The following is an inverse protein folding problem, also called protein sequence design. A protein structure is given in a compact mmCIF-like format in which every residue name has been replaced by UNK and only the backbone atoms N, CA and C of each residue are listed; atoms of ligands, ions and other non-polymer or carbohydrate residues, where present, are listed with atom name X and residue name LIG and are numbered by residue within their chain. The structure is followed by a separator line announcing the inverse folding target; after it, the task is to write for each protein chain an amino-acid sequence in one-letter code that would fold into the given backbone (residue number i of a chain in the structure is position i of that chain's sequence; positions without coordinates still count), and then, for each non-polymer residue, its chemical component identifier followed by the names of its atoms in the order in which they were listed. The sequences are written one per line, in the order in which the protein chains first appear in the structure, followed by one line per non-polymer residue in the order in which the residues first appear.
data_IF_620167469188
#
_entry.id   IF_620167469188
#
_cell.length_a   1.000
_cell.length_b   1.000
_cell.length_c   1.000
_cell.angle_alpha   90.00
_cell.angle_beta   90.00
_cell.angle_gamma   90.00
#
_symmetry.space_group_name_H-M   'P 1'
#
loop_
_entity.id
_entity.type
_entity.pdbx_description
1 polymer ?
#
# COMPACT_ATOMS: atom_id res chain seq x y z
N UNK A 1 -11.20 37.20 60.56
CA UNK A 1 -11.35 35.64 60.47
C UNK A 1 -10.39 35.52 58.88
N UNK A 2 -9.41 34.91 58.47
CA UNK A 2 -8.26 34.81 58.15
C UNK A 2 -8.69 34.54 56.32
N UNK A 3 -8.28 35.32 55.05
CA UNK A 3 -8.28 34.91 53.71
C UNK A 3 -7.76 33.61 53.57
N UNK A 4 -6.39 33.14 54.24
CA UNK A 4 -6.29 31.63 54.14
C UNK A 4 -6.90 30.85 54.35
N UNK A 5 -7.99 30.66 55.29
CA UNK A 5 -8.90 29.80 55.16
C UNK A 5 -10.24 29.70 53.86
N UNK A 6 -10.30 30.47 53.11
CA UNK A 6 -11.45 31.00 51.95
C UNK A 6 -10.62 30.12 51.00
N UNK A 7 -9.62 30.45 50.71
CA UNK A 7 -8.94 29.97 49.38
C UNK A 7 -8.14 28.25 49.72
N UNK A 8 -8.33 27.87 51.13
CA UNK A 8 -8.02 25.99 50.96
C UNK A 8 -9.57 25.53 51.08
N UNK A 9 -10.77 26.08 51.54
CA UNK A 9 -12.18 25.73 50.87
C UNK A 9 -12.37 25.57 49.15
N UNK A 10 -11.79 26.42 48.83
CA UNK A 10 -12.04 26.71 47.27
C UNK A 10 -11.15 25.56 46.67
N UNK A 11 -9.93 25.09 46.85
CA UNK A 11 -8.95 24.00 46.65
C UNK A 11 -9.78 22.83 46.40
N UNK A 12 -10.26 22.47 47.91
CA UNK A 12 -10.98 21.50 48.55
C UNK A 12 -11.86 20.92 47.66
N UNK A 13 -13.09 21.98 47.28
CA UNK A 13 -14.29 22.37 46.60
C UNK A 13 -13.93 21.98 45.15
N UNK A 14 -13.13 22.29 44.61
CA UNK A 14 -12.30 21.86 43.15
C UNK A 14 -11.46 20.47 42.88
N UNK A 15 -10.89 19.73 43.63
CA UNK A 15 -10.49 18.76 43.85
C UNK A 15 -11.69 17.72 44.47
N UNK A 16 -12.93 17.76 44.74
CA UNK A 16 -13.97 17.20 44.90
C UNK A 16 -14.42 17.26 44.25
N UNK A 17 -15.10 18.44 42.98
CA UNK A 17 -15.19 17.98 41.60
C UNK A 17 -14.54 17.32 41.23
N UNK A 18 -12.94 17.54 41.14
CA UNK A 18 -12.68 16.61 40.04
C UNK A 18 -12.73 14.84 40.55
N UNK A 19 -12.52 14.87 41.60
CA UNK A 19 -12.67 13.35 42.36
C UNK A 19 -14.14 12.83 41.63
N UNK A 20 -15.35 13.59 41.76
CA UNK A 20 -16.40 13.52 41.50
C UNK A 20 -16.52 13.16 39.96
N UNK A 21 -15.61 13.84 39.01
CA UNK A 21 -15.69 13.44 37.99
C UNK A 21 -14.67 12.80 37.13
N UNK A 22 -14.08 12.49 37.77
CA UNK A 22 -12.88 10.90 37.77
C UNK A 22 -14.12 9.70 37.90
N UNK A 23 -14.77 9.55 39.15
CA UNK A 23 -15.56 8.24 39.79
C UNK A 23 -16.69 8.68 38.79
N UNK A 24 -17.27 9.47 38.19
CA UNK A 24 -18.26 9.31 37.14
C UNK A 24 -17.86 8.71 35.97
N UNK A 25 -16.44 9.39 35.20
CA UNK A 25 -15.95 8.52 34.29
C UNK A 25 -15.78 7.02 34.46
N UNK A 26 -15.28 6.81 35.28
CA UNK A 26 -14.76 5.44 35.88
C UNK A 26 -16.16 4.46 35.88
N UNK A 27 -17.21 5.20 36.49
CA UNK A 27 -18.60 4.79 36.52
C UNK A 27 -19.34 4.51 34.98
N UNK A 28 -19.15 5.11 34.52
CA UNK A 28 -19.74 5.31 32.84
C UNK A 28 -18.61 4.36 32.10
N UNK A 29 -17.56 4.00 32.15
CA UNK A 29 -16.76 3.30 31.79
C UNK A 29 -17.26 2.05 31.82
N UNK A 30 -17.28 2.01 33.25
CA UNK A 30 -17.64 0.53 34.08
C UNK A 30 -19.31 0.12 33.78
N UNK A 31 -19.72 0.37 32.96
CA UNK A 31 -21.50 0.66 32.58
C UNK A 31 -20.93 0.06 31.05
N UNK A 32 -20.56 0.87 30.34
CA UNK A 32 -20.15 0.49 28.69
C UNK A 32 -19.43 -1.03 29.20
N UNK A 33 -18.40 -1.29 29.70
CA UNK A 33 -18.05 -2.49 29.27
C UNK A 33 -19.07 -3.84 29.90
N UNK A 34 -20.07 -3.43 30.76
CA UNK A 34 -20.59 -4.29 31.40
C UNK A 34 -21.66 -4.22 29.71
N UNK A 35 -21.71 -3.54 29.07
CA UNK A 35 -22.87 -3.57 27.88
C UNK A 35 -22.07 -4.48 27.36
N UNK A 36 -20.77 -4.21 26.72
CA UNK A 36 -19.69 -4.68 25.59
C UNK A 36 -19.82 -6.35 26.03
N UNK A 37 -19.24 -6.44 27.59
CA UNK A 37 -19.82 -8.05 27.51
C UNK A 37 -20.92 -8.90 27.39
N UNK A 38 -22.22 -8.06 27.39
CA UNK A 38 -23.24 -8.24 27.23
C UNK A 38 -23.57 -9.13 25.57
N UNK A 39 -23.14 -7.86 24.94
CA UNK A 39 -23.19 -7.73 23.53
C UNK A 39 -22.25 -8.88 22.71
N UNK A 40 -21.27 -9.29 23.33
CA UNK A 40 -20.74 -10.02 23.25
C UNK A 40 -20.88 -11.70 23.46
N UNK A 41 -21.66 -11.83 24.51
CA UNK A 41 -22.19 -13.09 24.92
C UNK A 41 -23.27 -13.12 23.67
N UNK A 42 -24.12 -12.13 23.65
CA UNK A 42 -25.65 -11.91 22.80
C UNK A 42 -24.57 -12.71 21.13
N UNK A 43 -23.80 -12.18 19.85
CA UNK A 43 -23.36 -12.56 19.59
C UNK A 43 -22.67 -13.63 19.65
N UNK A 44 -22.07 -14.11 20.72
CA UNK A 44 -21.61 -15.66 20.78
C UNK A 44 -22.74 -16.89 20.53
N UNK A 45 -24.13 -16.25 21.38
CA UNK A 45 -25.11 -16.85 21.35
C UNK A 45 -25.94 -16.79 19.91
N UNK A 46 -25.79 -16.21 19.11
CA UNK A 46 -26.30 -16.28 17.77
C UNK A 46 -27.63 -15.05 18.04
N UNK A 47 -28.00 -14.51 18.51
CA UNK A 47 -28.75 -13.38 18.93
C UNK A 47 -28.23 -11.97 18.55
N UNK A 48 -28.87 -11.56 17.10
CA UNK A 48 -28.08 -9.83 16.78
C UNK A 48 -28.88 -9.10 17.40
N UNK A 49 -29.54 -8.48 18.34
CA UNK A 49 -30.38 -7.27 18.87
C UNK A 49 -29.34 -6.32 18.81
N UNK A 50 -28.21 -6.07 19.59
CA UNK A 50 -27.58 -4.94 19.74
C UNK A 50 -25.70 -4.98 19.38
N UNK A 51 -25.54 -5.22 17.93
CA UNK A 51 -24.36 -4.72 17.37
C UNK A 51 -23.72 -3.72 17.63
N UNK A 52 -24.45 -2.64 17.61
CA UNK A 52 -24.64 -1.43 17.97
C UNK A 52 -22.97 -1.01 19.08
N UNK A 53 -23.45 -1.85 20.16
CA UNK A 53 -22.61 -1.56 21.32
C UNK A 53 -21.38 -2.67 21.66
N UNK A 54 -21.30 -3.10 20.58
CA UNK A 54 -19.67 -4.13 20.05
C UNK A 54 -18.54 -3.54 19.71
N UNK A 55 -19.08 -1.87 18.61
CA UNK A 55 -17.87 -1.65 18.39
C UNK A 55 -17.58 -0.12 19.47
N UNK A 56 -15.83 -0.74 19.42
CA UNK A 56 -15.03 -0.10 20.15
C UNK A 56 -14.84 1.76 19.72
N UNK A 57 -15.41 2.42 19.91
CA UNK A 57 -15.34 4.32 19.40
C UNK A 57 -13.41 4.41 19.36
N UNK A 58 -13.07 5.29 18.19
CA UNK A 58 -11.64 5.14 17.95
C UNK A 58 -10.93 6.47 19.12
N UNK A 59 -9.84 6.13 19.53
CA UNK A 59 -9.30 7.11 20.50
C UNK A 59 -8.62 8.79 20.04
N UNK A 60 -8.19 9.75 20.68
CA UNK A 60 -8.17 10.85 20.34
C UNK A 60 -6.97 10.63 19.13
N UNK A 61 -5.65 9.94 19.15
CA UNK A 61 -4.76 10.06 18.64
C UNK A 61 -5.08 9.52 16.80
N UNK A 62 -5.96 8.13 17.32
CA UNK A 62 -6.62 7.42 16.22
C UNK A 62 -7.04 8.54 14.84
N UNK A 63 -8.17 9.12 15.65
CA UNK A 63 -8.46 10.38 15.22
C UNK A 63 -7.64 11.57 14.29
N UNK A 64 -6.85 12.09 15.03
CA UNK A 64 -5.83 12.72 14.42
C UNK A 64 -4.69 11.84 12.90
N UNK A 65 -4.42 10.84 13.21
CA UNK A 65 -3.54 9.51 11.87
C UNK A 65 -4.59 9.74 11.40
N UNK A 66 -5.96 9.22 11.51
CA UNK A 66 -7.43 8.60 10.42
C UNK A 66 -7.11 7.48 10.20
N UNK A 67 -6.58 6.69 11.36
CA UNK A 67 -6.25 5.18 11.93
C UNK A 67 -7.83 4.42 12.16
N UNK A 68 -8.98 4.57 11.37
CA UNK A 68 -9.84 4.23 12.01
C UNK A 68 -10.78 3.57 10.92
N UNK A 69 -11.77 3.25 11.16
CA UNK A 69 -13.19 2.28 10.22
C UNK A 69 -14.56 2.56 10.63
N UNK A 70 -15.16 2.87 9.56
CA UNK A 70 -16.61 3.31 10.26
C UNK A 70 -17.02 2.41 9.70
N UNK A 71 -17.92 1.17 11.23
CA UNK A 71 -18.38 -0.13 11.38
C UNK A 71 -19.78 1.10 10.68
N UNK A 72 -20.84 -0.38 10.00
CA UNK A 72 -22.17 0.07 9.86
C UNK A 72 -23.10 -0.81 10.66
N UNK A 73 -23.32 -1.30 11.50
CA UNK A 73 -24.33 -2.13 12.19
C UNK A 73 -25.66 -2.67 11.20
N UNK A 74 -25.22 -4.09 10.98
CA UNK A 74 -26.58 -4.58 9.86
C UNK A 74 -27.74 -4.05 10.93
N UNK A 75 -29.20 -3.15 10.77
CA UNK A 75 -30.60 -3.29 11.30
C UNK A 75 -31.21 -4.32 10.83
N UNK A 76 -32.21 -5.14 11.15
CA UNK A 76 -32.72 -6.04 10.74
C UNK A 76 -33.82 -5.94 9.80
N UNK A 77 -34.05 -4.80 9.50
CA UNK A 77 -34.64 -4.47 8.34
C UNK A 77 -34.38 -3.56 6.93
N UNK A 78 -33.26 -4.04 6.47
CA UNK A 78 -32.13 -4.03 5.56
C UNK A 78 -32.68 -2.68 4.36
N UNK A 79 -32.91 -1.78 5.13
CA UNK A 79 -33.05 -0.54 4.29
C UNK A 79 -31.62 0.90 4.26
N UNK A 80 -30.47 0.44 3.20
CA UNK A 80 -28.99 0.73 3.12
C UNK A 80 -29.04 2.24 2.48
N UNK A 81 -28.86 3.23 3.00
CA UNK A 81 -28.01 4.24 2.30
C UNK A 81 -26.25 3.77 2.20
N UNK A 82 -26.37 3.59 0.49
CA UNK A 82 -24.92 3.17 0.42
C UNK A 82 -23.93 4.55 0.27
N UNK A 83 -23.67 4.28 1.32
CA UNK A 83 -22.14 5.43 1.54
C UNK A 83 -20.60 4.40 1.03
N UNK A 84 -20.39 4.08 -0.58
CA UNK A 84 -19.80 3.48 -1.12
C UNK A 84 -18.32 3.90 -0.27
N UNK A 85 -18.15 3.24 0.43
CA UNK A 85 -16.48 3.36 0.81
C UNK A 85 -15.59 1.89 0.86
N UNK A 86 -15.17 2.19 -0.63
CA UNK A 86 -13.99 1.16 -1.15
C UNK A 86 -12.67 1.21 -0.36
N UNK A 87 -11.85 0.19 0.20
CA UNK A 87 -10.83 -0.40 0.06
C UNK A 87 -9.97 -0.25 -1.13
N UNK A 88 -8.78 0.48 -0.82
CA UNK A 88 -8.46 0.24 -2.18
C UNK A 88 -7.26 -1.18 -1.76
N UNK A 89 -7.32 -1.70 -2.34
CA UNK A 89 -6.36 -2.92 -2.36
C UNK A 89 -4.84 -1.88 -3.39
N UNK A 90 -4.22 -2.24 -2.30
CA UNK A 90 -2.66 -2.14 -3.49
C UNK A 90 -2.12 -3.10 -4.19
N UNK A 91 -2.73 -2.97 -5.41
CA UNK A 91 -2.53 -3.88 -6.22
C UNK A 91 -1.12 -3.16 -7.56
N UNK A 92 -0.74 -4.07 -7.66
CA UNK A 92 0.75 -3.90 -8.51
C UNK A 92 -0.15 -3.32 -10.08
N UNK A 93 0.18 -2.30 -10.68
CA UNK A 93 -0.59 -1.19 -11.87
C UNK A 93 -0.41 -2.32 -13.08
N UNK A 94 0.38 -2.86 -12.97
CA UNK A 94 0.24 -4.05 -13.90
C UNK A 94 -0.70 -5.47 -14.01
N UNK A 95 -0.95 -5.84 -12.69
CA UNK A 95 -1.84 -6.71 -12.07
C UNK A 95 -2.91 -6.19 -12.18
N UNK A 96 -3.33 -4.99 -12.03
CA UNK A 96 -4.37 -3.98 -12.60
C UNK A 96 -5.16 -3.70 -13.62
N UNK A 97 -4.08 -3.40 -14.84
CA UNK A 97 -4.32 -3.59 -16.17
C UNK A 97 -4.63 -4.94 -16.72
N UNK A 98 -3.53 -6.31 -16.11
CA UNK A 98 -3.97 -7.53 -16.82
C UNK A 98 -5.39 -7.49 -15.98
N UNK A 99 -6.04 -7.58 -14.93
CA UNK A 99 -8.20 -7.71 -14.65
C UNK A 99 -8.73 -7.06 -15.31
N UNK A 100 -8.56 -5.72 -16.10
CA UNK A 100 -9.40 -5.26 -16.92
C UNK A 100 -8.75 -4.99 -18.26
N UNK A 101 -8.50 -6.35 -18.68
CA UNK A 101 -8.09 -7.16 -20.41
C UNK A 101 -7.37 -5.88 -20.87
N UNK A 102 -6.28 -4.95 -20.15
CA UNK A 102 -5.32 -4.10 -20.86
C UNK A 102 -4.29 -4.78 -21.53
N UNK A 103 -3.90 -6.28 -20.35
CA UNK A 103 -2.81 -6.81 -20.94
C UNK A 103 -3.10 -8.07 -21.31
N UNK A 104 -2.25 -8.76 -21.91
CA UNK A 104 -2.59 -10.14 -22.49
C UNK A 104 -2.05 -10.93 -21.60
N UNK A 105 -1.92 -12.08 -21.55
CA UNK A 105 -1.34 -13.23 -20.60
C UNK A 105 0.06 -13.00 -20.78
N UNK A 106 0.70 -13.21 -22.19
CA UNK A 106 2.36 -13.03 -22.45
C UNK A 106 2.78 -11.71 -22.00
N UNK A 107 1.92 -10.98 -22.44
CA UNK A 107 2.70 -9.09 -22.47
C UNK A 107 2.55 -8.63 -20.97
N UNK A 108 1.50 -9.48 -20.14
CA UNK A 108 1.90 -9.62 -18.44
C UNK A 108 2.78 -9.97 -18.10
N UNK A 109 2.97 -11.61 -18.29
CA UNK A 109 4.45 -12.43 -17.84
C UNK A 109 5.77 -11.60 -18.10
N UNK A 110 5.96 -11.05 -19.65
CA UNK A 110 6.89 -9.59 -19.62
C UNK A 110 6.98 -8.66 -19.09
N UNK A 111 6.12 -7.94 -18.54
CA UNK A 111 5.71 -6.99 -17.78
C UNK A 111 6.44 -7.09 -16.46
N UNK A 112 6.21 -8.44 -15.82
CA UNK A 112 5.97 -8.93 -14.35
C UNK A 112 7.57 -9.25 -14.49
N UNK A 113 8.14 -10.10 -15.66
CA UNK A 113 9.68 -10.07 -15.57
C UNK A 113 10.79 -9.23 -15.70
N UNK A 114 10.07 -7.93 -16.27
CA UNK A 114 10.75 -7.02 -16.59
C UNK A 114 11.20 -5.88 -15.22
N UNK A 115 10.17 -6.07 -14.21
CA UNK A 115 9.81 -5.99 -12.81
C UNK A 115 10.73 -6.38 -11.81
N UNK A 116 10.92 -8.13 -11.52
CA UNK A 116 11.93 -8.66 -11.20
C UNK A 116 12.81 -8.93 -11.44
N UNK A 117 13.11 -8.46 -12.90
CA UNK A 117 14.77 -8.02 -12.72
C UNK A 117 15.28 -6.76 -12.60
N UNK A 118 14.65 -5.49 -12.88
CA UNK A 118 14.63 -4.81 -11.77
C UNK A 118 15.15 -4.55 -10.62
N UNK A 119 13.90 -5.25 -9.64
CA UNK A 119 14.16 -5.70 -8.55
C UNK A 119 15.80 -5.99 -7.95
N UNK A 120 15.52 -7.39 -8.91
CA UNK A 120 16.43 -8.14 -8.50
C UNK A 120 17.74 -7.98 -8.48
N UNK A 121 18.25 -6.47 -9.64
CA UNK A 121 19.25 -5.42 -9.78
C UNK A 121 19.82 -5.26 -8.43
N UNK A 122 19.28 -4.61 -7.58
CA UNK A 122 19.37 -4.38 -6.00
C UNK A 122 19.89 -2.77 -6.00
N UNK A 123 20.55 -2.21 -7.25
CA UNK A 123 20.65 -0.80 -7.51
C UNK A 123 20.32 -0.15 -8.74
N UNK A 124 20.84 1.05 -8.89
CA UNK A 124 21.01 1.32 -10.44
C UNK A 124 21.47 0.82 -11.08
N UNK A 125 20.41 0.37 -12.08
CA UNK A 125 20.45 -0.44 -13.26
C UNK A 125 21.68 -0.06 -14.38
N UNK A 126 21.19 1.59 -14.26
CA UNK A 126 22.53 2.24 -15.47
C UNK A 126 23.92 1.60 -15.70
N UNK A 127 24.69 1.52 -13.98
CA UNK A 127 26.21 1.81 -13.88
C UNK A 127 26.50 0.24 -14.51
N UNK A 128 27.75 0.30 -15.69
CA UNK A 128 28.04 -0.99 -16.57
C UNK A 128 28.80 -1.83 -15.54
N UNK A 129 28.46 -3.18 -15.67
CA UNK A 129 29.04 -4.24 -14.64
C UNK A 129 29.95 -4.19 -15.52
N UNK A 130 31.43 -4.60 -14.84
CA UNK A 130 32.72 -4.99 -15.17
C UNK A 130 33.06 -6.57 -13.95
N UNK A 131 32.21 -6.77 -12.73
CA UNK A 131 32.18 -7.23 -11.94
C UNK A 131 31.58 -7.48 -10.66
N UNK A 132 31.91 -8.79 -10.06
CA UNK A 132 31.05 -8.72 -8.71
C UNK A 132 31.35 -9.24 -7.41
N UNK A 133 31.14 -8.86 -6.30
CA UNK A 133 31.84 -9.59 -5.29
C UNK A 133 31.55 -8.99 -3.99
N UNK A 134 31.87 -9.36 -2.67
CA UNK A 134 32.05 -8.82 -1.42
C UNK A 134 33.72 -8.17 -1.78
N UNK A 135 34.30 -8.67 -2.20
CA UNK A 135 35.95 -8.37 -2.35
C UNK A 135 36.22 -7.08 -3.29
N UNK A 136 35.12 -6.68 -3.84
CA UNK A 136 35.66 -5.47 -4.68
C UNK A 136 35.83 -4.30 -3.95
N UNK A 137 37.37 -4.08 -3.61
CA UNK A 137 38.11 -3.21 -3.16
C UNK A 137 37.34 -2.16 -3.43
N UNK A 138 36.85 -0.96 -3.14
CA UNK A 138 36.21 -0.35 -3.93
C UNK A 138 35.85 0.83 -2.39
N UNK A 139 36.06 2.22 -2.36
CA UNK A 139 35.65 3.34 -1.71
C UNK A 139 34.40 3.21 -1.80
N UNK A 140 33.73 4.40 -0.62
CA UNK A 140 32.47 4.20 -0.87
C UNK A 140 31.52 4.80 -1.61
N UNK A 141 32.50 5.71 -2.59
CA UNK A 141 31.94 6.20 -4.02
C UNK A 141 31.65 4.78 -4.75
N UNK A 142 31.73 3.59 -4.67
CA UNK A 142 31.49 2.09 -5.68
C UNK A 142 29.78 1.15 -5.10
N UNK A 143 29.76 1.94 -3.86
CA UNK A 143 28.09 0.97 -3.41
C UNK A 143 27.24 1.72 -4.67
N UNK A 144 27.82 1.42 -6.00
CA UNK A 144 26.97 1.37 -6.89
C UNK A 144 26.50 -0.31 -7.96
N UNK A 145 27.94 -1.15 -7.45
CA UNK A 145 28.11 -2.47 -8.04
C UNK A 145 27.25 -3.97 -7.75
N UNK A 146 26.80 -4.47 -8.41
CA UNK A 146 26.01 -5.90 -7.86
C UNK A 146 26.53 -6.57 -6.95
N UNK A 147 26.37 -7.08 -5.69
CA UNK A 147 27.25 -7.80 -4.45
C UNK A 147 27.15 -9.20 -5.01
N UNK A 148 26.02 -9.83 -6.06
CA UNK A 148 25.95 -11.32 -6.29
C UNK A 148 26.13 -11.49 -7.91
N UNK A 149 26.20 -12.62 -8.02
CA UNK A 149 26.27 -12.96 -9.50
C UNK A 149 24.54 -12.96 -10.39
N UNK A 150 23.74 -13.16 -9.35
CA UNK A 150 22.17 -13.14 -9.82
C UNK A 150 22.19 -11.56 -9.85
N UNK A 151 22.94 -10.67 -9.02
CA UNK A 151 22.04 -9.44 -9.57
C UNK A 151 23.07 -9.21 -10.70
N UNK A 152 24.29 -9.33 -10.95
CA UNK A 152 24.84 -9.08 -12.25
C UNK A 152 23.70 -8.99 -13.69
N UNK A 153 23.37 -10.62 -13.87
CA UNK A 153 22.96 -11.27 -14.81
C UNK A 153 21.57 -10.74 -14.76
N UNK A 154 20.84 -10.26 -13.57
CA UNK A 154 19.68 -9.43 -13.33
C UNK A 154 19.87 -8.22 -14.32
N UNK A 155 20.83 -7.05 -13.62
CA UNK A 155 20.82 -5.52 -14.23
C UNK A 155 21.71 -6.20 -16.18
N UNK A 156 22.03 -7.33 -16.30
CA UNK A 156 22.53 -7.23 -17.93
C UNK A 156 21.30 -7.39 -18.63
N UNK A 157 20.34 -8.85 -18.19
CA UNK A 157 19.19 -8.66 -18.48
C UNK A 157 17.85 -7.77 -18.61
N UNK A 158 17.79 -6.68 -17.33
CA UNK A 158 17.28 -5.89 -17.75
C UNK A 158 17.37 -4.71 -18.73
N UNK A 159 19.17 -4.32 -18.71
CA UNK A 159 19.48 -3.23 -20.21
C UNK A 159 19.00 -4.17 -21.52
N UNK A 160 18.95 -5.69 -21.66
CA UNK A 160 19.15 -5.89 -22.38
C UNK A 160 17.45 -6.24 -23.14
N UNK A 161 16.71 -5.87 -21.89
CA UNK A 161 14.96 -5.75 -22.39
C UNK A 161 14.66 -4.51 -22.90
N UNK A 162 15.64 -3.62 -21.58
CA UNK A 162 14.93 -1.91 -21.85
C UNK A 162 15.46 -1.81 -23.57
N UNK A 163 16.64 -2.52 -24.18
CA UNK A 163 16.70 -2.29 -25.87
C UNK A 163 15.91 -2.51 -26.39
N UNK A 164 14.31 -3.22 -25.71
CA UNK A 164 13.72 -3.73 -27.04
C UNK A 164 12.53 -2.74 -27.25
N UNK A 165 12.30 -1.57 -25.71
CA UNK A 165 11.22 -1.15 -25.69
C UNK A 165 11.63 0.40 -26.31
N UNK A 166 10.54 0.95 -26.93
CA UNK A 166 11.31 2.28 -28.18
C UNK A 166 11.25 3.32 -26.99
N UNK A 167 12.30 4.41 -27.97
CA UNK A 167 12.35 5.17 -26.92
C UNK A 167 11.80 6.49 -26.52
N UNK A 168 10.58 6.54 -27.11
CA UNK A 168 9.40 7.50 -27.18
C UNK A 168 8.62 7.09 -26.50
N UNK A 169 8.52 5.58 -25.96
CA UNK A 169 7.69 5.55 -24.74
C UNK A 169 8.51 4.55 -23.62
N UNK A 170 9.63 4.69 -23.65
CA UNK A 170 10.42 3.88 -22.83
C UNK A 170 10.21 4.61 -21.05
N UNK A 171 10.07 6.11 -21.27
CA UNK A 171 10.03 6.64 -19.74
C UNK A 171 8.33 5.96 -19.63
N UNK A 172 7.50 6.36 -20.20
CA UNK A 172 6.24 6.14 -20.08
C UNK A 172 6.17 4.75 -19.27
N UNK A 173 6.72 3.57 -20.06
CA UNK A 173 6.35 2.39 -19.55
C UNK A 173 6.86 2.46 -18.13
N UNK A 174 8.33 2.55 -17.66
CA UNK A 174 9.38 2.50 -16.78
C UNK A 174 8.15 2.53 -15.65
N UNK A 175 7.77 4.19 -15.49
CA UNK A 175 6.88 4.86 -14.88
C UNK A 175 5.41 3.97 -14.03
N UNK A 176 5.04 3.19 -15.30
CA UNK A 176 4.06 2.51 -14.93
C UNK A 176 4.24 0.53 -14.38
N UNK A 177 5.46 0.33 -14.87
CA UNK A 177 5.44 -0.83 -14.82
C UNK A 177 6.70 -0.81 -13.61
N UNK A 178 7.95 -0.54 -13.28
CA UNK A 178 8.60 0.05 -12.30
C UNK A 178 7.99 0.89 -11.03
N UNK A 179 7.29 1.96 -11.16
CA UNK A 179 7.13 2.63 -10.35
C UNK A 179 5.58 2.73 -10.05
N UNK A 180 5.05 1.78 -10.21
CA UNK A 180 3.23 1.06 -10.50
C UNK A 180 2.14 2.79 -10.53
N UNK A 181 2.77 3.58 -11.20
CA UNK A 181 1.98 4.43 -11.90
C UNK A 181 0.57 4.48 -12.34
N UNK A 182 -0.44 5.01 -12.26
CA UNK A 182 -1.60 4.61 -13.40
C UNK A 182 -0.94 5.66 -14.76
N UNK A 183 -1.98 5.06 -15.55
CA UNK A 183 -1.63 5.39 -16.94
C UNK A 183 -1.83 7.12 -16.92
N UNK A 184 -2.60 7.22 -16.18
CA UNK A 184 -2.89 9.00 -16.38
C UNK A 184 -1.75 9.57 -15.67
N UNK A 185 -1.29 9.30 -14.60
CA UNK A 185 -0.29 10.19 -13.80
C UNK A 185 0.99 10.03 -14.84
N UNK A 186 1.27 8.46 -15.27
CA UNK A 186 2.92 8.13 -16.08
C UNK A 186 2.90 9.11 -17.15
N UNK A 187 1.95 9.23 -18.02
CA UNK A 187 1.52 10.32 -18.99
C UNK A 187 1.61 11.51 -19.10
N UNK A 188 1.42 12.33 -17.92
CA UNK A 188 1.44 13.36 -17.29
C UNK A 188 3.23 13.40 -17.16
N UNK A 189 3.90 12.80 -16.25
CA UNK A 189 5.10 12.78 -15.79
C UNK A 189 6.38 12.93 -16.84
N UNK A 190 5.45 11.48 -17.70
CA UNK A 190 6.79 11.10 -18.60
C UNK A 190 6.12 12.26 -19.76
N UNK A 191 5.06 13.19 -20.19
CA UNK A 191 4.93 14.11 -21.18
C UNK A 191 4.49 13.33 -22.22
N UNK A 192 3.82 11.98 -22.80
CA UNK A 192 3.93 11.27 -23.53
C UNK A 192 3.49 12.14 -24.98
N UNK A 193 4.03 11.81 -25.93
CA UNK A 193 3.48 12.65 -27.04
C UNK A 193 1.89 12.40 -27.86
N UNK A 194 1.71 10.88 -27.47
CA UNK A 194 0.79 9.88 -27.56
C UNK A 194 -0.54 11.02 -27.50
N UNK A 195 -1.96 10.98 -28.19
CA UNK A 195 -3.12 10.62 -27.63
C UNK A 195 -3.79 9.46 -26.90
N UNK A 196 -3.45 8.76 -27.85
CA UNK A 196 -3.77 7.63 -27.00
C UNK A 196 -2.60 6.50 -26.67
N UNK A 197 -2.98 7.29 -24.87
CA UNK A 197 -1.86 6.86 -23.98
C UNK A 197 -1.76 4.89 -23.54
N UNK A 198 -3.10 4.28 -23.53
CA UNK A 198 -2.90 3.05 -23.53
C UNK A 198 -2.28 2.19 -24.89
N UNK A 199 -2.50 2.73 -26.11
CA UNK A 199 -1.65 2.26 -27.02
C UNK A 199 -0.32 2.18 -26.75
N UNK A 200 0.08 3.73 -26.35
CA UNK A 200 1.43 3.84 -26.13
C UNK A 200 2.22 2.75 -25.54
N UNK A 201 1.47 2.30 -24.65
CA UNK A 201 2.20 1.52 -23.43
C UNK A 201 1.81 0.40 -24.36
N UNK A 202 1.09 -0.25 -24.33
CA UNK A 202 1.18 -1.70 -25.16
C UNK A 202 1.86 -1.74 -26.37
N UNK A 203 2.03 -0.25 -27.32
CA UNK A 203 3.32 -0.92 -28.21
C UNK A 203 4.79 -1.07 -27.09
N UNK A 204 4.67 -0.82 -25.95
CA UNK A 204 6.07 -0.97 -25.12
C UNK A 204 5.98 -2.38 -24.54
N UNK A 205 4.91 -2.77 -24.24
CA UNK A 205 4.63 -3.82 -23.74
C UNK A 205 4.74 -5.06 -24.69
N UNK A 206 4.31 -5.06 -26.02
CA UNK A 206 4.62 -6.33 -26.99
C UNK A 206 6.10 -5.77 -27.78
N UNK A 207 6.29 -4.60 -27.39
CA UNK A 207 8.28 -4.66 -27.92
C UNK A 207 8.88 -5.74 -27.37
N UNK A 208 8.58 -5.36 -25.83
CA UNK A 208 9.24 -6.11 -25.13
C UNK A 208 9.41 -7.67 -24.77
N UNK A 209 7.82 -7.90 -24.90
CA UNK A 209 7.50 -9.56 -25.35
C UNK A 209 8.37 -10.03 -26.69
N UNK A 210 8.16 -9.32 -27.17
CA UNK A 210 8.59 -9.69 -29.00
C UNK A 210 10.39 -10.13 -28.51
N UNK A 211 11.09 -9.46 -28.08
CA UNK A 211 12.22 -9.10 -27.68
C UNK A 211 12.86 -10.03 -26.44
N UNK A 212 12.03 -10.32 -25.77
CA UNK A 212 12.18 -11.49 -24.60
C UNK A 212 11.75 -12.89 -24.54
N UNK A 213 10.66 -13.53 -25.54
CA UNK A 213 9.56 -14.37 -25.50
C UNK A 213 11.05 -15.94 -25.06
N UNK A 214 11.96 -15.45 -25.76
CA UNK A 214 13.02 -16.64 -26.01
C UNK A 214 13.56 -17.23 -24.32
N UNK A 215 13.42 -16.13 -23.53
CA UNK A 215 14.12 -16.30 -22.18
C UNK A 215 12.96 -15.88 -21.27
N UNK A 216 11.67 -16.05 -21.67
CA UNK A 216 10.40 -16.84 -20.66
C UNK A 216 9.66 -18.39 -21.38
N UNK A 217 9.84 -18.14 -22.53
CA UNK A 217 9.87 -20.00 -22.92
C UNK A 217 11.06 -20.64 -21.93
N UNK A 218 12.41 -20.29 -21.48
CA UNK A 218 13.34 -20.86 -20.33
C UNK A 218 12.40 -20.95 -19.01
N UNK A 219 11.94 -20.43 -18.73
CA UNK A 219 11.51 -20.21 -17.18
C UNK A 219 9.95 -20.92 -17.29
N UNK A 220 9.58 -20.85 -18.27
CA UNK A 220 8.58 -22.22 -18.69
C UNK A 220 8.68 -23.32 -18.49
N UNK A 221 10.20 -24.36 -18.56
CA UNK A 221 10.40 -25.12 -18.42
C UNK A 221 11.26 -25.67 -17.46
N UNK A 222 11.46 -24.84 -16.58
CA UNK A 222 11.94 -24.96 -15.05
C UNK A 222 11.28 -25.02 -14.33
N UNK A 223 10.15 -24.29 -13.99
CA UNK A 223 9.25 -24.62 -13.16
C UNK A 223 8.03 -26.31 -13.35
#
# INVERSE_FOLDING_TARGET
MTKRGQDRQSVREAEEQRVAALLKRDADDREQDRRRTIAVAQVESGEFANLDDTVVPPTPEQLTKGEFRPYTPRGEKGTVRSVRTVRRVLISQIAYLYSHGVLDDDTFAACRWYKDRYEAGEMEPTAPVAGYGESVRGDPIYGHLPKSQWAAEARSDFRFAQGFIPDDVSRLFDLIVLEDQTLTSAAKASRCRYSNVRAAFLRGALALHGGIANRLEIEKRFQ
#
